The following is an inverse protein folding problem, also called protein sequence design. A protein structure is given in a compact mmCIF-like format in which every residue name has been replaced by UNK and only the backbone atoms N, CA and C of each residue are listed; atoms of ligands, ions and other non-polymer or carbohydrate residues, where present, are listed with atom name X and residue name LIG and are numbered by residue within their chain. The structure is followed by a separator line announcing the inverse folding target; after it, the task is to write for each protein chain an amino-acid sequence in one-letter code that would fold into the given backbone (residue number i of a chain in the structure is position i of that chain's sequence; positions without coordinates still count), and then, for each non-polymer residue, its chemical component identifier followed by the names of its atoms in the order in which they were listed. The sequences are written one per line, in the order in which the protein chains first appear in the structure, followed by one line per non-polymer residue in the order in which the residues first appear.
data_IF_162705473835
#
_entry.id   IF_162705473835
#
_cell.length_a   1.000
_cell.length_b   1.000
_cell.length_c   1.000
_cell.angle_alpha   90.00
_cell.angle_beta   90.00
_cell.angle_gamma   90.00
#
_symmetry.space_group_name_H-M   'P 1'
#
loop_
_entity.id
_entity.type
_entity.pdbx_description
1 polymer ?
#
# COMPACT_ATOMS: atom_id res chain seq x y z
N UNK A 1 8.53 -16.24 -9.76
CA UNK A 1 7.53 -16.36 -8.47
C UNK A 1 7.37 -14.53 -7.99
N UNK A 2 6.47 -14.09 -7.74
CA UNK A 2 6.00 -12.73 -7.41
C UNK A 2 5.49 -12.90 -5.91
N UNK A 3 6.62 -11.95 -5.13
CA UNK A 3 6.15 -12.13 -3.93
C UNK A 3 5.42 -10.62 -3.61
N UNK A 4 4.03 -10.99 -2.69
CA UNK A 4 3.51 -9.83 -2.34
C UNK A 4 2.93 -9.79 -0.82
N UNK A 5 3.44 -9.23 -0.04
CA UNK A 5 3.31 -9.20 1.47
C UNK A 5 2.10 -7.83 1.77
N UNK A 6 1.67 -8.11 2.60
CA UNK A 6 0.27 -6.71 3.38
C UNK A 6 0.86 -6.75 4.51
N UNK A 7 0.95 -5.57 5.01
CA UNK A 7 1.05 -4.74 6.94
C UNK A 7 0.02 -5.48 7.33
N UNK A 8 0.69 -5.28 8.61
CA UNK A 8 -0.43 -5.42 9.91
C UNK A 8 -1.07 -4.26 9.94
N UNK A 9 -2.64 -4.29 10.56
CA UNK A 9 -3.65 -3.27 10.27
C UNK A 9 -3.36 -1.75 11.29
N UNK A 10 -1.68 -2.29 11.96
CA UNK A 10 -1.28 -1.11 12.69
C UNK A 10 -0.01 -0.71 12.28
N UNK A 11 -0.05 0.11 13.06
CA UNK A 11 1.81 0.82 13.15
C UNK A 11 2.35 0.63 14.74
N UNK A 12 3.94 0.59 14.31
CA UNK A 12 4.45 -0.24 15.07
C UNK A 12 5.89 -0.04 15.34
N UNK A 13 6.84 -0.14 16.25
CA UNK A 13 8.19 0.83 16.30
C UNK A 13 8.85 -0.59 15.33
N UNK A 14 9.86 0.61 14.39
CA UNK A 14 10.72 0.08 13.73
C UNK A 14 9.71 -1.01 12.73
N UNK A 15 8.92 -1.03 12.36
CA UNK A 15 7.93 -1.70 11.28
C UNK A 15 8.57 -1.17 9.66
N UNK A 16 9.45 0.32 9.57
CA UNK A 16 9.78 0.04 8.40
C UNK A 16 11.44 -0.98 8.22
N UNK A 17 11.91 -0.91 9.04
CA UNK A 17 13.23 -1.48 9.17
C UNK A 17 12.54 -3.32 8.87
N UNK A 18 11.92 -3.90 9.25
CA UNK A 18 11.32 -5.40 9.14
C UNK A 18 10.82 -5.28 7.45
N UNK A 19 10.03 -3.99 6.87
CA UNK A 19 9.98 -3.76 5.57
C UNK A 19 11.06 -3.79 4.72
N UNK A 20 11.79 -3.05 4.98
CA UNK A 20 13.08 -2.82 4.27
C UNK A 20 14.02 -4.33 4.19
N UNK A 21 14.23 -4.95 4.80
CA UNK A 21 14.92 -6.21 5.28
C UNK A 21 13.85 -7.06 4.48
N UNK A 22 12.52 -7.32 4.15
CA UNK A 22 11.90 -7.82 3.37
C UNK A 22 12.49 -7.59 1.95
N UNK A 23 11.79 -6.33 1.41
CA UNK A 23 12.43 -5.89 0.35
C UNK A 23 13.90 -6.28 -0.16
N UNK A 24 14.90 -6.15 0.62
CA UNK A 24 16.30 -6.80 0.24
C UNK A 24 16.23 -8.17 0.43
N UNK A 25 15.49 -8.90 0.89
CA UNK A 25 15.24 -10.49 0.54
C UNK A 25 14.25 -10.63 -0.83
N UNK A 26 13.84 -9.92 -1.74
CA UNK A 26 13.50 -10.20 -2.86
C UNK A 26 11.46 -9.89 -2.90
N UNK A 27 11.25 -9.09 -2.05
CA UNK A 27 10.18 -8.89 -1.86
C UNK A 27 9.30 -7.59 -3.11
N UNK A 28 8.60 -7.84 -3.93
CA UNK A 28 7.99 -7.66 -5.08
C UNK A 28 7.25 -6.58 -5.05
N UNK A 29 6.08 -6.57 -3.97
CA UNK A 29 4.90 -5.40 -3.80
C UNK A 29 4.52 -5.58 -2.25
N UNK A 30 4.52 -4.47 -1.82
CA UNK A 30 4.25 -4.01 -0.49
C UNK A 30 2.64 -3.88 -0.34
N UNK A 31 1.63 -4.56 0.08
CA UNK A 31 -0.06 -2.91 0.63
C UNK A 31 0.29 -2.73 1.71
N UNK A 32 0.10 -1.53 1.67
CA UNK A 32 0.35 -0.84 3.28
C UNK A 32 -1.35 -0.84 3.30
N UNK A 33 -1.89 -1.19 4.31
CA UNK A 33 -3.47 -1.72 4.62
C UNK A 33 -3.47 -1.11 5.95
N UNK A 34 -3.63 0.08 6.47
CA UNK A 34 -3.64 0.61 7.90
C UNK A 34 -5.18 1.33 7.93
N UNK A 35 -6.06 0.41 8.15
CA UNK A 35 -7.74 0.75 8.29
C UNK A 35 -7.86 1.33 9.14
N UNK A 36 -8.77 2.55 8.97
CA UNK A 36 -8.97 3.41 10.03
C UNK A 36 -7.61 4.48 10.80
N UNK A 37 -6.45 4.70 10.44
CA UNK A 37 -5.78 5.19 10.68
C UNK A 37 -5.42 6.57 10.08
N UNK A 38 -5.04 7.92 10.53
CA UNK A 38 -4.61 9.09 10.14
C UNK A 38 -3.06 9.18 9.44
N UNK A 39 -3.60 10.01 7.89
CA UNK A 39 -2.70 9.67 6.92
C UNK A 39 -1.08 10.37 7.46
N UNK A 40 -1.23 10.81 8.19
CA UNK A 40 0.39 11.38 8.53
C UNK A 40 1.19 10.33 9.15
N UNK A 41 0.40 9.05 9.35
CA UNK A 41 1.14 7.83 10.02
C UNK A 41 2.01 7.10 8.76
N UNK A 42 0.96 6.96 7.62
CA UNK A 42 1.34 6.41 6.37
C UNK A 42 2.37 7.33 5.95
N UNK A 43 2.20 8.54 5.84
CA UNK A 43 3.47 9.52 5.39
C UNK A 43 4.88 8.79 5.97
N UNK A 44 4.57 9.43 7.39
CA UNK A 44 5.84 8.36 8.09
C UNK A 44 6.61 7.53 7.48
N UNK A 45 5.79 6.53 8.02
CA UNK A 45 6.48 5.20 7.53
C UNK A 45 6.60 4.71 5.73
N UNK A 46 6.31 5.55 4.80
CA UNK A 46 6.41 5.93 3.67
C UNK A 46 7.62 6.59 3.60
N UNK A 47 8.29 7.62 4.41
CA UNK A 47 9.40 8.23 4.55
C UNK A 47 10.63 8.03 4.99
N UNK A 48 10.55 6.73 6.10
CA UNK A 48 11.61 5.83 6.45
C UNK A 48 11.38 4.76 5.51
N UNK A 49 11.19 4.90 4.88
CA UNK A 49 11.71 3.33 3.52
C UNK A 49 12.34 3.93 3.06
N UNK A 50 13.22 2.99 2.30
CA UNK A 50 14.29 3.27 0.72
C UNK A 50 13.55 3.73 -0.22
N UNK A 51 13.76 5.26 -0.83
CA UNK A 51 13.14 5.49 -2.17
C UNK A 51 12.62 4.53 -3.00
N UNK A 52 13.83 3.58 -3.50
CA UNK A 52 14.34 2.87 -4.55
C UNK A 52 13.13 1.95 -3.82
N UNK A 53 12.49 1.90 -2.87
CA UNK A 53 11.58 0.80 -2.75
C UNK A 53 9.77 1.31 -2.36
N UNK A 54 10.15 2.57 -2.62
CA UNK A 54 8.56 3.02 -2.31
C UNK A 54 7.85 2.81 -4.11
N UNK A 55 8.51 2.48 -5.20
CA UNK A 55 7.88 2.00 -6.22
C UNK A 55 6.83 0.82 -6.68
N UNK A 56 7.17 0.15 -5.41
CA UNK A 56 6.99 -1.13 -4.61
C UNK A 56 5.82 -1.54 -3.96
N UNK A 57 5.26 -0.12 -3.84
CA UNK A 57 4.13 0.14 -2.73
C UNK A 57 3.20 0.40 -2.94
N UNK A 58 2.01 -0.65 -2.73
CA UNK A 58 0.17 -0.33 -2.85
C UNK A 58 0.06 0.38 -2.32
N UNK A 59 -1.01 1.23 -2.03
CA UNK A 59 -1.98 2.01 -1.09
C UNK A 59 -3.65 1.66 -0.86
N UNK A 60 -3.62 1.22 -0.18
CA UNK A 60 -5.48 0.96 0.31
C UNK A 60 -6.12 2.08 0.61
N UNK A 61 -5.56 3.22 1.42
CA UNK A 61 -5.92 4.13 1.68
C UNK A 61 -5.56 5.17 1.48
N UNK A 62 -5.73 6.65 1.92
CA UNK A 62 -5.24 7.91 1.41
C UNK A 62 -4.22 7.89 0.15
N UNK A 63 -5.25 7.62 -0.62
CA UNK A 63 -4.83 7.39 -2.22
C UNK A 63 -3.56 8.81 -2.65
N UNK A 64 -3.82 9.56 -2.23
CA UNK A 64 -3.09 11.09 -2.57
C UNK A 64 -1.76 10.46 -2.11
N UNK A 65 -1.63 9.56 -1.55
CA UNK A 65 0.05 9.28 -1.62
C UNK A 65 0.96 8.33 -2.57
N UNK A 66 0.01 7.77 -3.50
CA UNK A 66 0.83 7.29 -4.59
C UNK A 66 1.51 8.49 -5.14
N UNK A 67 0.84 9.42 -5.61
CA UNK A 67 1.34 10.59 -6.48
C UNK A 67 2.69 11.33 -5.86
N UNK A 68 2.28 11.15 -4.38
CA UNK A 68 3.33 12.07 -3.48
C UNK A 68 4.45 11.24 -3.42
N UNK A 69 4.26 10.13 -3.27
CA UNK A 69 5.67 9.48 -2.93
C UNK A 69 5.68 8.35 -4.07
N UNK A 70 5.27 8.57 -5.19
CA UNK A 70 5.69 8.03 -6.80
C UNK A 70 5.30 6.11 -6.45
N UNK A 71 4.37 5.78 -5.84
CA UNK A 71 4.14 4.60 -5.58
C UNK A 71 3.98 3.93 -6.12
N UNK A 72 3.36 2.26 -6.11
CA UNK A 72 3.23 1.46 -7.58
C UNK A 72 1.99 1.70 -7.80
N UNK A 73 0.95 2.05 -7.05
CA UNK A 73 -0.33 2.00 -7.31
C UNK A 73 -1.20 1.87 -5.70
N UNK A 74 -2.76 2.07 -5.95
CA UNK A 74 -3.30 1.81 -5.44
C UNK A 74 -4.61 0.76 -5.37
N UNK A 75 -5.10 -0.17 -4.27
CA UNK A 75 -6.08 -0.91 -3.91
C UNK A 75 -7.32 -0.47 -3.49
N UNK A 76 -8.20 -0.78 -4.30
CA UNK A 76 -9.56 -0.40 -4.15
C UNK A 76 -10.30 -1.57 -3.22
N UNK A 77 -11.46 -1.09 -2.31
CA UNK A 77 -11.85 -2.02 -1.55
C UNK A 77 -13.19 -1.61 -1.32
N UNK A 78 -13.71 -2.30 -0.46
CA UNK A 78 -15.41 -1.79 0.25
C UNK A 78 -15.10 -0.65 0.51
N UNK A 79 -14.22 -0.71 1.99
CA UNK A 79 -14.47 1.03 2.17
C UNK A 79 -13.59 2.17 1.61
N UNK A 80 -13.19 1.68 0.43
CA UNK A 80 -12.62 2.76 -0.33
C UNK A 80 -12.76 2.01 -2.02
N UNK A 81 -14.01 2.08 -2.77
CA UNK A 81 -14.32 1.87 -3.64
C UNK A 81 -13.95 2.20 -4.88
N UNK A 82 -13.45 3.44 -4.84
CA UNK A 82 -13.62 4.71 -6.18
C UNK A 82 -12.32 5.12 -6.27
N UNK A 83 -11.71 4.94 -7.42
CA UNK A 83 -10.17 5.42 -7.43
C UNK A 83 -10.37 7.41 -7.65
N UNK A 84 -9.73 7.61 -7.59
CA UNK A 84 -9.25 9.46 -7.56
C UNK A 84 -9.47 9.42 -8.96
N UNK A 85 -10.07 11.00 -8.94
CA UNK A 85 -10.29 11.44 -10.78
C UNK A 85 -9.09 11.23 -11.30
N UNK A 86 -9.25 10.84 -12.67
CA UNK A 86 -7.70 11.27 -13.60
C UNK A 86 -6.38 10.40 -12.92
N UNK A 87 -6.88 9.31 -12.43
CA UNK A 87 -5.92 8.13 -11.46
C UNK A 87 -4.87 7.79 -12.62
N UNK A 88 -3.62 7.54 -12.53
CA UNK A 88 -3.13 7.13 -13.29
C UNK A 88 -2.17 5.51 -12.13
N UNK A 89 -1.90 4.93 -12.77
CA UNK A 89 -1.02 3.89 -12.15
C UNK A 89 -1.69 2.46 -12.03
N UNK A 90 -1.13 1.62 -11.49
CA UNK A 90 -1.87 0.14 -11.24
C UNK A 90 -2.54 0.15 -10.12
N UNK A 91 -3.70 -0.54 -10.29
CA UNK A 91 -5.28 -0.16 -9.79
C UNK A 91 -5.10 -1.86 -9.61
N UNK A 92 -5.78 -1.97 -8.31
CA UNK A 92 -6.33 -3.16 -7.64
C UNK A 92 -7.72 -3.51 -6.80
N UNK A 93 -8.20 -4.32 -6.82
CA UNK A 93 -9.33 -4.59 -5.97
C UNK A 93 -9.45 -5.55 -5.23
N UNK A 94 -10.07 -5.33 -3.72
CA UNK A 94 -10.20 -6.95 -3.18
C UNK A 94 -11.82 -7.48 -3.48
N UNK A 95 -11.99 -8.61 -3.33
CA UNK A 95 -12.57 -9.34 -4.00
C UNK A 95 -12.90 -10.27 -2.50
N UNK A 96 -13.58 -10.26 -2.08
CA UNK A 96 -14.28 -11.17 -0.75
C UNK A 96 -15.06 -12.36 -0.46
N UNK A 97 -16.14 -12.05 -1.26
CA UNK A 97 -17.28 -13.33 -1.62
C UNK A 97 -17.80 -12.62 -3.16
N UNK A 98 -17.82 -14.05 -3.90
CA UNK A 98 -18.70 -14.59 -4.80
C UNK A 98 -19.57 -12.93 -5.39
N UNK A 99 -20.42 -12.46 -4.59
CA UNK A 99 -21.64 -11.83 -4.62
C UNK A 99 -20.80 -10.32 -4.58
N UNK A 100 -19.58 -10.34 -4.09
CA UNK A 100 -18.85 -9.10 -4.19
C UNK A 100 -18.26 -8.92 -5.80
N UNK A 101 -18.33 -9.98 -6.62
CA UNK A 101 -17.98 -9.63 -7.67
C UNK A 101 -18.80 -9.56 -8.58
N UNK A 102 -21.15 -9.54 -8.47
CA UNK A 102 -21.41 -9.39 -8.78
C UNK A 102 -21.62 -7.80 -8.76
#
# INVERSE_FOLDING_TARGET
MKLIALTLPYFFMEEHRILTALFDEGLETLHVRKPGTEPMFSERLLTLLPPKYREKVVVHDHFYLKNEFDLKGIHLSRRNPQPPAKYRGQLSISMHTPEELA
#
